data_IF_669122112097
#
_entry.id   IF_669122112097
#
_cell.length_a   1.000
_cell.length_b   1.000
_cell.length_c   1.000
_cell.angle_alpha   90.00
_cell.angle_beta   90.00
_cell.angle_gamma   90.00
#
_symmetry.space_group_name_H-M   'P 1'
#
loop_
_entity.id
_entity.type
_entity.pdbx_description
1 polymer ?
#
# COMPACT_ATOMS: atom_id res chain seq x y z
N UNK A 1 -9.85 32.88 3.03
CA UNK A 1 -11.15 32.40 2.87
C UNK A 1 -11.17 31.31 2.22
N UNK A 2 -11.05 31.62 0.91
CA UNK A 2 -11.29 30.09 0.16
C UNK A 2 -11.06 28.95 0.48
N UNK A 3 -9.75 28.15 1.18
CA UNK A 3 -9.02 27.25 1.62
C UNK A 3 -9.99 26.61 2.82
N UNK A 4 -10.34 27.74 3.73
CA UNK A 4 -10.93 27.29 4.73
C UNK A 4 -12.28 26.88 4.11
N UNK A 5 -12.90 27.54 3.41
CA UNK A 5 -14.22 27.22 3.23
C UNK A 5 -14.53 25.53 2.08
N UNK A 6 -13.20 25.35 1.69
CA UNK A 6 -12.85 23.88 0.48
C UNK A 6 -12.79 23.05 2.35
N UNK A 7 -12.06 23.40 3.02
CA UNK A 7 -11.88 22.75 3.92
C UNK A 7 -13.13 22.33 4.77
N UNK A 8 -14.10 23.27 5.23
CA UNK A 8 -15.22 22.90 5.83
C UNK A 8 -15.97 22.05 5.11
N UNK A 9 -16.11 22.70 3.65
CA UNK A 9 -16.88 21.64 2.47
C UNK A 9 -15.99 19.69 2.59
N UNK A 10 -15.20 19.61 2.49
CA UNK A 10 -14.19 18.81 2.49
C UNK A 10 -14.84 17.89 4.16
N UNK A 11 -14.95 18.27 4.95
CA UNK A 11 -15.11 17.78 6.02
C UNK A 11 -16.65 17.50 6.23
N UNK A 12 -18.08 18.18 6.02
CA UNK A 12 -19.31 17.57 5.28
C UNK A 12 -19.01 16.67 4.55
N UNK A 13 -18.32 16.32 3.90
CA UNK A 13 -18.04 15.39 2.62
C UNK A 13 -18.49 13.35 3.09
N UNK A 14 -19.20 12.96 2.56
CA UNK A 14 -19.14 11.34 3.43
C UNK A 14 -17.88 10.61 3.30
N UNK A 15 -16.76 10.91 2.65
CA UNK A 15 -15.49 11.06 2.88
C UNK A 15 -14.05 11.26 3.39
N UNK A 16 -13.43 10.22 4.53
CA UNK A 16 -12.22 10.81 4.85
C UNK A 16 -11.55 12.07 4.17
N UNK A 17 -11.51 13.25 5.10
CA UNK A 17 -11.06 14.38 4.68
C UNK A 17 -9.51 14.12 3.98
N UNK A 18 -8.47 12.98 4.48
CA UNK A 18 -7.04 12.84 3.65
C UNK A 18 -7.33 12.40 2.48
N UNK A 19 -8.50 11.48 2.14
CA UNK A 19 -8.76 10.91 1.01
C UNK A 19 -9.12 12.11 -0.26
N UNK A 20 -9.88 12.81 0.16
CA UNK A 20 -10.03 13.89 -0.59
C UNK A 20 -8.87 14.86 -1.30
N UNK A 21 -8.09 15.20 -0.10
CA UNK A 21 -6.60 15.62 -0.18
C UNK A 21 -5.76 15.04 -1.04
N UNK A 22 -5.49 13.76 -1.08
CA UNK A 22 -4.49 12.58 -1.29
C UNK A 22 -5.21 12.73 -2.71
N UNK A 23 -6.62 12.42 -3.33
CA UNK A 23 -6.75 12.62 -4.77
C UNK A 23 -6.81 13.80 -5.33
N UNK A 24 -7.24 15.08 -4.34
CA UNK A 24 -7.22 15.97 -5.70
C UNK A 24 -5.50 16.24 -5.80
N UNK A 25 -4.39 16.23 -5.03
CA UNK A 25 -2.66 15.68 -5.37
C UNK A 25 -2.52 15.03 -6.17
N UNK A 26 -3.18 13.56 -6.05
CA UNK A 26 -2.85 12.86 -7.47
C UNK A 26 -3.33 13.61 -8.86
N UNK A 27 -4.04 13.93 -8.63
CA UNK A 27 -5.10 14.45 -10.04
C UNK A 27 -3.98 15.43 -10.42
N UNK A 28 -3.72 15.97 -9.63
CA UNK A 28 -2.82 17.46 -9.78
C UNK A 28 -1.15 16.95 -10.43
N UNK A 29 -0.80 15.85 -10.22
CA UNK A 29 0.87 15.51 -10.28
C UNK A 29 0.61 14.41 -11.62
N UNK A 30 -1.23 13.83 -12.33
CA UNK A 30 -0.99 13.31 -13.41
C UNK A 30 -1.54 14.13 -14.38
N UNK A 31 -1.99 15.26 -14.04
CA UNK A 31 -1.82 16.23 -15.44
C UNK A 31 -1.08 16.80 -14.95
N UNK A 32 0.39 17.18 -14.81
CA UNK A 32 1.51 17.89 -14.65
C UNK A 32 2.50 16.85 -15.53
N UNK A 33 2.17 15.64 -15.32
CA UNK A 33 3.09 14.73 -15.87
C UNK A 33 2.20 14.22 -17.23
N UNK A 34 0.71 14.17 -17.85
CA UNK A 34 0.04 13.91 -18.44
C UNK A 34 0.71 15.26 -19.79
N UNK A 35 0.92 16.66 -19.39
CA UNK A 35 0.95 18.05 -20.18
C UNK A 35 2.73 17.89 -20.04
N UNK A 36 3.04 16.91 -19.38
CA UNK A 36 4.95 17.20 -19.45
C UNK A 36 5.01 18.63 -19.24
N UNK A 37 4.49 18.88 -17.87
CA UNK A 37 5.01 20.87 -17.50
C UNK A 37 6.18 20.61 -17.30
N UNK A 38 7.16 21.00 -17.88
CA UNK A 38 8.89 20.44 -17.74
C UNK A 38 9.27 21.08 -16.24
N UNK A 39 8.87 22.26 -15.65
CA UNK A 39 9.06 23.14 -14.44
C UNK A 39 8.70 21.98 -13.59
N UNK A 40 7.79 21.72 -13.54
CA UNK A 40 6.75 20.69 -12.55
C UNK A 40 7.32 19.39 -12.59
N UNK A 41 7.70 18.81 -13.87
CA UNK A 41 8.16 17.54 -14.08
C UNK A 41 9.56 17.50 -13.27
N UNK A 42 10.50 18.30 -13.85
CA UNK A 42 12.10 18.30 -12.93
C UNK A 42 11.84 18.70 -10.99
N UNK A 43 10.97 19.42 -10.91
CA UNK A 43 10.59 19.26 -9.27
C UNK A 43 9.87 17.88 -8.73
N UNK A 44 9.69 17.05 -9.69
CA UNK A 44 9.22 15.82 -8.89
C UNK A 44 10.46 15.01 -9.28
N UNK A 45 10.82 15.32 -10.20
CA UNK A 45 12.50 14.32 -10.31
C UNK A 45 13.34 14.64 -9.37
N UNK A 46 13.63 16.07 -9.29
CA UNK A 46 14.22 16.47 -7.99
C UNK A 46 13.94 15.86 -6.58
N UNK A 47 12.84 16.07 -6.53
CA UNK A 47 12.12 15.29 -5.17
C UNK A 47 12.45 13.83 -5.36
N UNK A 48 11.87 12.98 -5.49
CA UNK A 48 12.43 11.86 -5.98
C UNK A 48 13.72 11.52 -5.72
N UNK A 49 14.74 12.29 -6.50
CA UNK A 49 16.45 12.49 -6.51
C UNK A 49 16.20 12.76 -4.70
N UNK A 50 15.90 13.16 -4.47
CA UNK A 50 16.10 14.09 -2.78
C UNK A 50 15.64 12.69 -1.65
N UNK A 51 14.85 12.20 -2.03
CA UNK A 51 14.29 10.93 -1.63
C UNK A 51 15.01 9.64 -1.49
N UNK A 52 15.92 9.22 -2.75
CA UNK A 52 16.64 8.29 -3.12
C UNK A 52 17.02 7.54 -1.71
N UNK A 53 17.47 8.44 -0.52
CA UNK A 53 18.02 8.13 0.59
C UNK A 53 17.09 7.00 1.39
N UNK A 54 15.73 7.28 1.30
CA UNK A 54 15.14 7.09 1.82
C UNK A 54 14.17 5.84 0.99
N UNK A 55 14.55 5.73 -0.02
CA UNK A 55 14.01 4.48 -1.13
C UNK A 55 13.73 2.97 0.10
N UNK A 56 14.79 2.63 0.84
CA UNK A 56 14.86 1.57 1.57
C UNK A 56 13.53 1.73 2.15
N UNK A 57 12.96 2.80 2.96
CA UNK A 57 11.50 3.05 4.17
C UNK A 57 10.64 2.48 3.25
N UNK A 58 10.52 3.06 1.86
CA UNK A 58 9.61 2.51 1.50
C UNK A 58 9.42 1.04 0.90
N UNK A 59 10.43 0.68 0.18
CA UNK A 59 10.51 -0.81 0.21
C UNK A 59 10.10 -1.32 0.98
N UNK A 60 10.60 -0.91 2.22
CA UNK A 60 10.00 -2.14 3.83
C UNK A 60 8.46 -1.41 3.71
N UNK A 61 7.67 -0.43 3.79
CA UNK A 61 6.80 -0.19 3.51
C UNK A 61 5.74 -1.22 2.69
N UNK A 62 5.92 -1.48 1.58
CA UNK A 62 5.04 -2.45 1.09
C UNK A 62 5.76 -3.63 1.36
N UNK A 63 6.84 -3.75 1.85
CA UNK A 63 7.25 -5.59 2.04
C UNK A 63 6.44 -6.05 3.39
N UNK A 64 6.47 -4.61 4.48
CA UNK A 64 5.25 -4.74 5.79
C UNK A 64 3.54 -4.86 5.01
N UNK A 65 3.08 -4.46 4.22
CA UNK A 65 1.91 -4.55 3.90
C UNK A 65 1.60 -6.17 2.86
N UNK A 66 2.71 -6.48 2.48
CA UNK A 66 3.00 -8.01 1.56
C UNK A 66 2.71 -8.66 2.72
N UNK A 67 3.52 -8.69 3.66
CA UNK A 67 3.51 -9.68 5.25
C UNK A 67 2.51 -9.51 6.00
N UNK A 68 1.85 -8.64 5.98
CA UNK A 68 0.71 -8.47 6.30
C UNK A 68 -0.67 -9.36 5.91
N UNK A 69 -0.83 -9.58 4.79
CA UNK A 69 -1.78 -9.98 3.72
C UNK A 69 -1.70 -11.48 4.24
N UNK A 70 -0.16 -11.98 4.20
CA UNK A 70 0.14 -13.39 4.65
C UNK A 70 -0.29 -13.91 5.47
N UNK A 71 -0.02 -12.86 6.64
CA UNK A 71 -0.16 -12.89 8.35
C UNK A 71 -1.92 -12.80 8.18
N UNK A 72 -2.85 -12.22 7.66
CA UNK A 72 -4.02 -12.56 7.76
C UNK A 72 -4.45 -13.67 7.55
N UNK A 73 -4.16 -14.22 6.26
CA UNK A 73 -4.28 -15.57 5.50
C UNK A 73 -4.28 -16.23 6.73
N UNK A 74 -2.64 -16.64 7.06
CA UNK A 74 -2.63 -17.94 7.74
C UNK A 74 -3.82 -18.01 9.68
N UNK A 75 -4.26 -15.76 9.61
CA UNK A 75 -4.67 -16.19 11.00
C UNK A 75 -6.01 -16.95 10.50
N UNK A 76 -6.67 -16.46 9.14
CA UNK A 76 -7.82 -17.06 9.23
C UNK A 76 -8.16 -18.65 8.93
N UNK A 77 -6.92 -19.31 8.89
CA UNK A 77 -7.14 -20.67 8.28
C UNK A 77 -6.54 -21.55 9.59
N UNK A 78 -6.50 -20.85 10.62
CA UNK A 78 -6.19 -21.07 11.92
C UNK A 78 -6.82 -22.59 12.37
N UNK A 79 -7.74 -22.94 11.65
CA UNK A 79 -8.85 -23.87 12.38
C UNK A 79 -8.28 -25.28 10.91
N UNK A 80 -7.81 -25.08 10.29
CA UNK A 80 -7.64 -25.97 8.54
C UNK A 80 -6.23 -26.55 9.07
N UNK A 81 -4.95 -26.28 9.01
CA UNK A 81 -3.67 -26.11 9.49
C UNK A 81 -3.30 -27.04 10.45
N UNK A 82 -4.70 -27.04 11.85
CA UNK A 82 -4.31 -27.99 13.14
C UNK A 82 -4.27 -29.46 12.71
N UNK A 83 -5.76 -29.63 11.56
CA UNK A 83 -6.08 -31.04 11.45
C UNK A 83 -4.75 -32.08 11.13
N UNK A 84 -3.70 -31.02 10.54
CA UNK A 84 -2.90 -31.92 9.75
C UNK A 84 -1.48 -33.18 9.69
N UNK A 85 -1.25 -32.95 11.32
CA UNK A 85 -0.03 -33.69 11.88
C UNK A 85 -0.06 -34.08 13.22
N UNK A 86 -0.76 -34.57 13.71
CA UNK A 86 -0.31 -35.89 14.87
C UNK A 86 -1.11 -35.43 16.56
N UNK A 87 -1.73 -36.45 16.85
CA UNK A 87 -1.84 -35.81 18.32
C UNK A 87 -1.17 -36.34 19.95
N UNK A 88 0.53 -35.94 19.18
CA UNK A 88 1.60 -36.11 20.23
C UNK A 88 2.15 -35.02 20.88
N UNK A 89 1.92 -33.55 20.40
CA UNK A 89 2.49 -32.89 20.99
C UNK A 89 0.97 -31.47 21.02
N UNK A 90 1.01 -30.84 22.07
CA UNK A 90 -0.58 -30.06 22.11
C UNK A 90 -0.66 -28.91 20.94
N UNK A 91 -1.53 -28.79 20.25
CA UNK A 91 -1.83 -28.62 19.10
C UNK A 91 -1.66 -27.05 18.53
N UNK A 92 -1.23 -26.66 19.79
CA UNK A 92 -0.83 -24.68 20.28
C UNK A 92 1.17 -24.58 19.31
N UNK A 93 1.61 -25.57 20.38
CA UNK A 93 3.03 -25.66 19.73
C UNK A 93 3.04 -25.95 18.18
N UNK A 94 2.68 -26.69 17.97
CA UNK A 94 2.78 -27.40 16.30
C UNK A 94 2.46 -25.96 15.52
N UNK A 95 0.95 -25.60 15.56
CA UNK A 95 0.82 -24.30 14.74
C UNK A 95 1.68 -23.16 14.70
N UNK A 96 1.92 -22.98 15.88
CA UNK A 96 2.96 -21.95 16.49
C UNK A 96 4.40 -22.12 15.56
N UNK A 97 4.93 -23.50 15.53
CA UNK A 97 5.84 -23.62 14.62
C UNK A 97 5.74 -23.41 13.24
N UNK A 98 4.44 -24.08 13.06
CA UNK A 98 4.44 -23.79 11.11
C UNK A 98 4.20 -22.50 10.79
N UNK A 99 3.38 -21.77 11.75
CA UNK A 99 3.02 -20.43 11.43
C UNK A 99 4.72 -19.62 10.94
N UNK A 100 5.63 -19.79 12.37
CA UNK A 100 6.91 -19.40 12.31
C UNK A 100 7.75 -19.47 11.17
N UNK A 101 7.62 -21.13 10.31
CA UNK A 101 8.07 -21.48 9.31
C UNK A 101 7.57 -20.67 8.04
N UNK A 102 6.15 -21.17 7.92
CA UNK A 102 5.53 -19.93 6.59
C UNK A 102 6.00 -18.85 6.81
N UNK A 103 6.05 -17.95 7.53
CA UNK A 103 6.31 -16.48 7.51
C UNK A 103 7.70 -16.39 7.88
N UNK A 104 8.86 -16.82 8.12
CA UNK A 104 9.86 -16.80 7.75
C UNK A 104 10.54 -17.08 6.29
N UNK A 105 9.77 -18.10 5.74
CA UNK A 105 9.81 -18.33 4.68
C UNK A 105 9.12 -17.41 3.51
N UNK A 106 8.04 -17.46 3.85
CA UNK A 106 7.66 -15.88 3.07
C UNK A 106 8.08 -14.32 3.21
N UNK A 107 8.53 -14.31 4.18
CA UNK A 107 9.47 -13.33 4.84
C UNK A 107 10.56 -12.92 3.70
N UNK A 108 11.62 -13.91 3.77
CA UNK A 108 12.80 -14.27 3.28
C UNK A 108 12.25 -14.16 1.90
N UNK A 109 11.34 -14.56 0.93
CA UNK A 109 11.18 -14.54 -0.58
C UNK A 109 10.64 -13.14 -0.84
N UNK A 110 9.51 -12.40 0.03
CA UNK A 110 9.49 -10.86 0.17
C UNK A 110 10.75 -10.11 0.02
N UNK A 111 11.49 -10.56 0.57
CA UNK A 111 12.59 -9.76 0.94
C UNK A 111 13.64 -9.71 -0.22
N UNK A 112 13.13 -10.89 -0.93
CA UNK A 112 14.31 -10.75 -2.00
C UNK A 112 13.68 -10.39 -3.57
N UNK A 113 12.44 -10.41 -3.48
CA UNK A 113 11.93 -10.32 -4.73
C UNK A 113 11.38 -8.82 -4.82
N UNK A 114 10.47 -8.07 -3.34
CA UNK A 114 10.37 -6.55 -3.87
C UNK A 114 11.21 -6.10 -3.95
N UNK A 115 12.29 -5.57 -3.70
CA UNK A 115 13.15 -4.55 -3.69
C UNK A 115 13.31 -4.58 -5.26
N UNK A 116 14.05 -5.87 -6.05
CA UNK A 116 14.13 -6.40 -7.33
C UNK A 116 12.86 -5.79 -8.39
N UNK A 117 11.56 -6.06 -7.84
CA UNK A 117 10.39 -5.79 -8.45
C UNK A 117 10.16 -4.38 -9.10
N UNK A 118 10.25 -3.85 -7.00
CA UNK A 118 9.74 -2.18 -6.94
C UNK A 118 10.58 -1.32 -7.54
N UNK A 119 11.63 -1.76 -7.62
CA UNK A 119 13.06 -0.79 -8.56
C UNK A 119 13.08 -1.04 -10.29
N UNK A 120 12.45 -2.08 -10.86
CA UNK A 120 12.57 -2.27 -11.85
C UNK A 120 11.11 -1.97 -12.68
N UNK A 121 10.25 -1.99 -11.83
CA UNK A 121 8.97 -1.16 -12.30
C UNK A 121 8.16 0.21 -11.88
N UNK A 122 9.38 1.30 -11.52
CA UNK A 122 9.18 2.60 -10.68
C UNK A 122 9.68 3.09 -11.33
N UNK A 123 9.46 3.92 -11.95
CA UNK A 123 9.85 5.32 -12.81
C UNK A 123 10.29 6.21 -11.70
N UNK A 124 9.34 6.48 -11.01
CA UNK A 124 9.32 7.72 -9.55
C UNK A 124 9.03 6.44 -8.26
N UNK A 125 10.22 5.80 -7.94
CA UNK A 125 9.97 4.65 -6.96
C UNK A 125 9.04 4.92 -5.29
N UNK A 126 9.80 6.09 -5.19
CA UNK A 126 8.92 6.96 -3.52
C UNK A 126 7.39 7.11 -3.78
N UNK A 127 7.03 8.00 -5.15
CA UNK A 127 5.26 7.84 -5.18
C UNK A 127 4.95 6.56 -5.61
N UNK A 128 5.29 5.74 -6.78
CA UNK A 128 4.80 5.07 -6.89
C UNK A 128 4.47 3.66 -5.55
N UNK A 129 5.41 3.60 -5.08
CA UNK A 129 5.60 2.79 -3.97
C UNK A 129 4.51 3.31 -3.26
N UNK A 130 4.40 4.24 -2.49
CA UNK A 130 3.17 4.97 -1.73
C UNK A 130 2.27 4.51 -2.25
N UNK A 131 1.92 5.13 -3.35
CA UNK A 131 0.71 4.87 -4.23
C UNK A 131 -0.04 3.23 -4.05
N UNK A 132 0.87 2.46 -3.97
CA UNK A 132 0.92 1.10 -4.37
C UNK A 132 0.36 0.40 -2.88
N UNK A 133 1.09 1.12 -2.04
CA UNK A 133 1.29 1.14 -0.30
C UNK A 133 -0.32 1.03 0.08
N UNK A 134 -0.98 2.62 -0.73
CA UNK A 134 -2.35 2.77 0.00
C UNK A 134 -3.21 1.82 -0.92
N UNK A 135 -2.79 1.73 -1.96
CA UNK A 135 -3.90 0.80 -2.76
C UNK A 135 -4.08 -0.58 -1.04
N UNK A 136 -2.72 -1.34 -1.18
CA UNK A 136 -2.91 -2.52 -0.62
C UNK A 136 -3.08 -2.69 0.90
N UNK A 137 -3.10 -1.11 1.42
CA UNK A 137 -2.97 -1.01 2.74
C UNK A 137 -4.83 -0.95 3.31
N UNK A 138 -5.55 -0.53 1.99
CA UNK A 138 -6.78 0.05 2.08
C UNK A 138 -7.50 -1.86 1.99
N UNK A 139 -6.99 -1.95 1.23
CA UNK A 139 -7.33 -4.00 0.68
C UNK A 139 -6.77 -4.86 2.01
N UNK A 140 -5.87 -4.55 2.61
CA UNK A 140 -5.69 -5.17 3.55
C UNK A 140 -6.61 -5.06 4.64
N UNK A 141 -6.74 -4.03 5.11
CA UNK A 141 -7.71 -3.37 6.20
C UNK A 141 -9.28 -4.08 5.19
N UNK A 142 -9.52 -3.96 4.58
CA UNK A 142 -10.60 -4.41 3.72
C UNK A 142 -11.43 -6.13 4.04
N UNK A 143 -9.93 -7.04 3.43
CA UNK A 143 -10.21 -7.94 4.02
C UNK A 143 -10.56 -8.53 5.61
N UNK A 144 -10.09 -7.97 6.24
CA UNK A 144 -9.73 -7.70 7.67
C UNK A 144 -11.35 -7.37 8.34
N UNK A 145 -12.22 -6.67 7.79
CA UNK A 145 -13.28 -6.20 8.21
C UNK A 145 -14.83 -6.68 7.75
N UNK A 146 -15.59 -7.04 8.65
CA UNK A 146 -17.02 -7.88 8.34
C UNK A 146 -17.78 -6.71 7.74
N UNK A 147 -17.55 -5.22 8.07
CA UNK A 147 -18.67 -3.51 8.15
C UNK A 147 -18.14 -2.50 7.24
N UNK A 148 -17.19 -3.40 6.27
CA UNK A 148 -16.96 -2.10 5.03
C UNK A 148 -17.86 -1.74 3.86
N UNK A 149 -17.43 -0.71 3.83
CA UNK A 149 -18.02 0.07 2.31
C UNK A 149 -17.39 0.60 1.64
N UNK A 150 -17.30 -0.24 0.21
CA UNK A 150 -16.37 0.41 -0.87
C UNK A 150 -16.38 1.88 -1.45
N UNK A 151 -17.56 2.39 -1.08
CA UNK A 151 -18.04 3.82 -1.63
C UNK A 151 -17.21 4.78 -0.88
N UNK A 152 -17.28 4.39 0.56
CA UNK A 152 -16.74 5.83 1.70
C UNK A 152 -14.87 5.46 1.08
N UNK A 153 -13.97 4.48 0.89
CA UNK A 153 -12.89 4.81 0.17
C UNK A 153 -12.37 4.96 -0.71
N UNK A 154 -13.39 4.77 -1.85
CA UNK A 154 -13.11 5.15 -3.03
C UNK A 154 -12.41 6.45 -3.77
N UNK A 155 -11.81 7.21 -2.57
CA UNK A 155 -11.52 8.48 -3.03
C UNK A 155 -10.02 7.68 -2.88
N UNK A 156 -9.34 7.57 -1.73
CA UNK A 156 -8.15 6.76 -1.43
C UNK A 156 -7.57 5.98 -2.82
N UNK A 157 -8.32 4.88 -2.79
CA UNK A 157 -8.10 3.71 -4.08
C UNK A 157 -7.43 4.39 -4.66
N UNK A 158 -8.74 5.15 -5.52
CA UNK A 158 -8.25 6.12 -6.80
C UNK A 158 -7.26 6.71 -6.86
N UNK A 159 -7.15 7.60 -5.83
CA UNK A 159 -5.92 8.67 -5.74
C UNK A 159 -4.50 7.79 -5.44
N UNK A 160 -4.45 6.48 -4.84
CA UNK A 160 -2.96 5.55 -4.64
C UNK A 160 -3.45 4.66 -6.30
N UNK A 161 -4.17 4.31 -6.85
CA UNK A 161 -4.08 4.11 -8.09
C UNK A 161 -3.35 4.62 -8.88
N UNK A 162 -3.91 5.78 -9.20
CA UNK A 162 -2.95 7.07 -9.99
C UNK A 162 -1.74 7.54 -9.56
N UNK A 163 -1.57 7.57 -8.15
CA UNK A 163 0.06 7.56 -7.65
C UNK A 163 1.23 6.11 -8.32
N UNK A 164 0.66 5.22 -8.30
CA UNK A 164 0.88 3.63 -7.96
C UNK A 164 1.43 3.74 -9.87
N UNK A 165 0.33 3.95 -10.36
CA UNK A 165 0.19 3.48 -12.28
C UNK A 165 0.60 4.63 -13.12
N UNK A 166 0.23 6.04 -12.88
CA UNK A 166 0.18 7.24 -13.80
C UNK A 166 1.84 7.88 -14.21
N UNK A 167 2.78 7.64 -13.70
CA UNK A 167 4.00 8.29 -13.61
C UNK A 167 4.81 6.77 -14.47
N UNK A 168 4.36 5.62 -15.06
CA UNK A 168 5.11 4.75 -15.53
C UNK A 168 4.12 5.19 -17.13
N UNK A 169 2.69 5.52 -17.29
CA UNK A 169 1.95 4.87 -18.50
C UNK A 169 1.72 6.73 -18.98
N UNK A 170 1.67 7.85 -18.42
CA UNK A 170 1.98 8.82 -18.92
C UNK A 170 2.80 9.62 -19.46
#
# INVERSE_FOLDING_TARGET
MVLLELHVRVKHSKYKPWQVYLLAAAIILCLILYFDIGPLTDTLRSLEAAASGFQWVVILAIQGVLIGFVAEYLYEQGDEYAKVGSNEFDSKDKTLVARVGIMTGVSAVITLAVPNVVRTAAEYLVIQTVGAVIVLGILLVHESSSDWNPKTELPGLVAGLLLAVAPTVL
#
